data_IF_775849077264
#
_entry.id   IF_775849077264
#
_cell.length_a   1.000
_cell.length_b   1.000
_cell.length_c   1.000
_cell.angle_alpha   90.00
_cell.angle_beta   90.00
_cell.angle_gamma   90.00
#
_symmetry.space_group_name_H-M   'P 1'
#
loop_
_entity.id
_entity.type
_entity.pdbx_description
1 polymer ?
#
# COMPACT_ATOMS: atom_id res chain seq x y z
N UNK A 1 8.13 -12.77 15.41
CA UNK A 1 7.01 -11.63 14.88
C UNK A 1 5.98 -12.06 14.39
N UNK A 2 6.00 -13.02 13.35
CA UNK A 2 4.99 -13.59 12.72
C UNK A 2 3.44 -14.27 13.51
N UNK A 3 4.13 -14.79 14.82
CA UNK A 3 3.14 -15.49 15.51
C UNK A 3 1.94 -14.45 16.48
N UNK A 4 2.26 -13.07 16.10
CA UNK A 4 2.21 -11.84 16.97
C UNK A 4 1.19 -10.88 15.83
N UNK A 5 1.04 -11.07 14.84
CA UNK A 5 0.11 -10.31 14.19
C UNK A 5 1.28 -9.49 12.73
N UNK A 6 0.70 -8.89 12.32
CA UNK A 6 0.96 -8.00 10.87
C UNK A 6 1.88 -7.38 11.21
N UNK A 7 2.96 -7.05 10.03
CA UNK A 7 4.18 -6.32 10.00
C UNK A 7 3.99 -5.32 9.00
N UNK A 8 4.00 -3.58 9.36
CA UNK A 8 4.44 -2.97 8.24
C UNK A 8 5.90 -3.03 7.64
N UNK A 9 5.98 -2.67 6.15
CA UNK A 9 7.55 -2.62 5.88
C UNK A 9 8.57 -1.30 6.29
N UNK A 10 7.78 -0.41 7.36
CA UNK A 10 8.78 0.94 7.43
C UNK A 10 8.16 2.23 6.80
N UNK A 11 9.04 2.99 6.53
CA UNK A 11 8.89 4.12 5.94
C UNK A 11 9.32 4.31 4.62
N UNK A 12 8.52 3.77 3.54
CA UNK A 12 8.66 3.64 2.27
C UNK A 12 8.82 4.91 1.63
N UNK A 13 9.81 5.51 0.79
CA UNK A 13 10.04 6.70 0.17
C UNK A 13 9.15 7.14 -0.79
N UNK A 14 8.56 8.17 -0.96
CA UNK A 14 7.73 8.30 -1.76
C UNK A 14 8.07 8.18 -3.05
N UNK A 15 7.33 7.64 -3.92
CA UNK A 15 7.89 7.62 -5.86
C UNK A 15 7.62 6.31 -6.32
N UNK A 16 7.86 6.23 -7.84
CA UNK A 16 8.31 5.03 -8.21
C UNK A 16 9.27 3.73 -7.70
N UNK A 17 10.51 4.15 -7.27
CA UNK A 17 11.29 3.49 -6.78
C UNK A 17 10.87 2.88 -5.35
N UNK A 18 10.13 3.63 -4.65
CA UNK A 18 9.32 3.34 -3.50
C UNK A 18 8.26 2.07 -3.73
N UNK A 19 7.72 2.40 -4.57
CA UNK A 19 6.50 1.60 -5.22
C UNK A 19 7.46 0.54 -5.29
N UNK A 20 8.14 -0.05 -6.49
CA UNK A 20 8.69 -1.12 -6.71
C UNK A 20 9.69 -2.03 -5.46
N UNK A 21 9.91 -0.89 -4.72
CA UNK A 21 10.99 -1.53 -3.30
C UNK A 21 9.59 -1.98 -2.40
N UNK A 22 8.57 -1.40 -2.24
CA UNK A 22 7.79 -2.38 -1.65
C UNK A 22 7.36 -3.77 -1.82
N UNK A 23 7.40 -4.00 -3.28
CA UNK A 23 7.07 -5.50 -3.83
C UNK A 23 8.26 -6.46 -2.99
N UNK A 24 9.28 -6.19 -3.49
CA UNK A 24 10.78 -6.57 -3.36
C UNK A 24 10.96 -6.79 -1.78
N UNK A 25 10.72 -5.96 -0.18
CA UNK A 25 10.42 -6.03 0.78
C UNK A 25 9.61 -6.92 1.17
N UNK A 26 8.07 -6.96 0.70
CA UNK A 26 7.06 -8.20 1.36
C UNK A 26 7.78 -9.24 1.12
N UNK A 27 8.12 -9.33 -0.41
CA UNK A 27 8.90 -10.90 -0.49
C UNK A 27 10.08 -11.60 -0.04
N UNK A 28 10.98 -10.76 0.34
CA UNK A 28 12.10 -10.62 1.32
C UNK A 28 11.45 -10.88 2.75
N UNK A 29 10.75 -10.35 3.76
CA UNK A 29 9.76 -10.40 4.29
C UNK A 29 8.98 -11.77 4.71
N UNK A 30 8.22 -12.64 3.35
CA UNK A 30 7.75 -13.52 3.31
C UNK A 30 8.72 -14.65 3.45
N UNK A 31 9.52 -14.76 2.56
CA UNK A 31 11.06 -15.51 2.72
C UNK A 31 11.53 -15.39 4.23
N UNK A 32 11.91 -14.73 4.81
CA UNK A 32 12.30 -14.69 6.39
C UNK A 32 11.25 -15.00 7.13
N UNK A 33 9.98 -15.97 7.19
CA UNK A 33 9.04 -15.99 7.96
C UNK A 33 8.12 -15.18 8.43
N UNK A 34 7.80 -13.68 7.61
CA UNK A 34 6.97 -13.22 8.13
C UNK A 34 5.82 -12.64 6.66
N UNK A 35 5.09 -13.69 6.79
CA UNK A 35 4.28 -13.04 5.31
C UNK A 35 3.07 -12.62 5.63
N UNK A 36 2.97 -12.04 5.99
CA UNK A 36 1.49 -11.13 6.43
C UNK A 36 2.19 -9.91 7.38
N UNK A 37 2.55 -9.03 5.84
CA UNK A 37 3.31 -7.59 5.52
C UNK A 37 3.35 -7.01 4.96
N UNK A 38 3.36 -5.53 4.90
CA UNK A 38 2.50 -4.63 3.29
C UNK A 38 2.99 -3.46 3.60
N UNK A 39 3.08 -2.75 2.23
CA UNK A 39 3.78 -1.38 2.39
C UNK A 39 2.77 -0.36 2.96
N UNK A 40 2.74 0.57 3.97
CA UNK A 40 2.17 1.89 3.54
C UNK A 40 1.54 2.69 2.11
N UNK A 41 0.39 2.46 1.97
CA UNK A 41 0.22 2.72 0.42
C UNK A 41 0.05 3.71 0.23
N UNK A 42 1.08 4.40 -0.67
CA UNK A 42 1.00 5.86 -1.01
C UNK A 42 2.27 6.71 -1.10
N UNK A 43 3.58 5.66 0.41
CA UNK A 43 4.57 5.83 0.72
C UNK A 43 4.73 6.73 1.94
N UNK A 44 5.69 6.96 2.45
CA UNK A 44 5.39 7.35 4.28
C UNK A 44 5.32 8.70 4.47
N UNK A 45 5.96 9.76 3.53
CA UNK A 45 5.99 10.88 3.60
C UNK A 45 5.27 11.71 2.13
N UNK A 46 4.62 13.09 2.42
CA UNK A 46 4.38 13.74 1.11
C UNK A 46 2.93 13.31 0.49
N UNK A 47 2.66 13.83 -0.26
CA UNK A 47 1.84 13.10 -1.07
C UNK A 47 1.63 12.74 -2.54
N UNK A 48 1.58 11.43 -2.87
CA UNK A 48 1.99 10.86 -3.97
C UNK A 48 1.15 11.55 -5.20
N UNK A 49 1.34 11.59 -6.42
CA UNK A 49 0.51 12.24 -7.55
C UNK A 49 -0.44 10.81 -7.51
N UNK A 50 -2.29 11.35 -7.55
CA UNK A 50 -3.15 10.48 -8.43
C UNK A 50 -2.69 9.47 -8.77
N UNK A 51 -2.17 9.03 -10.47
CA UNK A 51 -1.58 8.02 -10.69
C UNK A 51 -0.77 7.27 -9.61
N UNK A 52 0.11 7.32 -9.18
CA UNK A 52 1.47 6.87 -8.26
C UNK A 52 0.60 6.54 -7.05
N UNK A 53 -0.46 6.90 -6.38
CA UNK A 53 -1.19 6.37 -5.20
C UNK A 53 -2.45 5.19 -6.00
N UNK A 54 -2.87 5.29 -6.90
CA UNK A 54 -3.84 4.46 -7.44
C UNK A 54 -2.81 2.93 -7.73
N UNK A 55 -2.12 3.24 -8.38
CA UNK A 55 -0.86 1.95 -8.85
C UNK A 55 -0.33 1.33 -7.39
N UNK A 56 -0.26 1.90 -6.05
CA UNK A 56 0.30 1.96 -5.48
C UNK A 56 -0.98 0.81 -4.82
N UNK A 57 -2.31 1.48 -4.65
CA UNK A 57 -3.36 0.53 -4.32
C UNK A 57 -3.49 -0.56 -4.64
N UNK A 58 -3.57 -0.58 -6.20
CA UNK A 58 -3.39 -1.68 -6.89
C UNK A 58 -2.78 -2.45 -6.68
N UNK A 59 -1.28 -2.59 -6.40
CA UNK A 59 0.03 -3.26 -5.91
C UNK A 59 -0.81 -4.06 -4.47
N UNK A 60 -1.20 -2.76 -3.73
CA UNK A 60 -1.10 -3.30 -1.95
C UNK A 60 -2.55 -4.20 -2.41
N UNK A 61 -3.41 -4.16 -2.93
CA UNK A 61 -4.86 -4.87 -2.88
C UNK A 61 -4.39 -6.97 -3.19
N UNK A 62 -3.34 -7.30 -3.79
CA UNK A 62 -2.08 -8.24 -3.95
C UNK A 62 -1.71 -8.65 -2.99
N UNK A 63 -0.91 -7.58 -2.00
CA UNK A 63 -0.45 -8.08 -0.76
C UNK A 63 -0.94 -8.31 0.78
N UNK A 64 -0.49 -9.43 1.10
CA UNK A 64 -1.33 -9.86 2.40
C UNK A 64 -1.62 -8.97 3.67
N UNK A 65 -0.57 -7.52 3.65
CA UNK A 65 -1.14 -6.34 5.00
C UNK A 65 -1.91 -5.35 3.73
N UNK A 66 -3.29 -5.17 3.82
CA UNK A 66 -3.44 -4.14 3.03
C UNK A 66 -3.95 -2.88 3.94
N UNK A 67 -3.22 -1.79 3.80
CA UNK A 67 -3.25 -0.23 4.87
C UNK A 67 -2.51 0.60 4.16
N UNK A 68 -4.00 1.61 4.36
CA UNK A 68 -3.74 3.33 3.78
C UNK A 68 -2.91 3.85 4.99
N UNK A 69 -1.81 4.09 5.67
CA UNK A 69 -1.03 4.87 6.29
C UNK A 69 -0.52 6.41 5.64
N UNK A 70 0.15 6.83 6.37
CA UNK A 70 0.97 7.74 6.20
C UNK A 70 1.57 8.91 7.38
N UNK A 71 2.49 9.74 7.65
CA UNK A 71 2.73 10.63 8.73
C UNK A 71 1.94 11.67 8.72
N UNK A 72 1.60 12.16 10.15
CA UNK A 72 0.62 12.89 10.31
C UNK A 72 0.44 14.30 9.64
N UNK A 73 1.57 14.83 9.20
CA UNK A 73 1.70 16.32 8.47
C UNK A 73 2.18 15.65 6.58
N UNK A 74 1.32 14.20 6.08
CA UNK A 74 1.52 14.00 4.98
C UNK A 74 0.00 14.27 4.05
N UNK A 75 -0.84 15.07 5.02
CA UNK A 75 -2.05 15.26 4.34
C UNK A 75 -2.95 14.24 4.27
N UNK A 76 -4.29 14.06 3.72
CA UNK A 76 -5.39 13.40 3.63
C UNK A 76 -4.83 12.56 2.71
N UNK A 77 -5.54 11.50 3.11
CA UNK A 77 -4.59 9.62 1.91
C UNK A 77 -5.72 8.46 1.97
N UNK A 78 -6.93 9.53 2.00
CA UNK A 78 -8.16 8.60 1.51
C UNK A 78 -8.33 8.97 0.01
N UNK A 79 -9.07 7.19 -0.56
CA UNK A 79 -9.11 7.12 -1.70
C UNK A 79 -9.63 8.30 -2.67
N UNK A 80 -10.89 9.03 -1.85
CA UNK A 80 -11.63 10.39 -2.78
C UNK A 80 -10.77 11.42 -2.39
N UNK A 81 -9.90 11.59 -1.96
CA UNK A 81 -9.02 12.93 -1.88
C UNK A 81 -7.88 12.78 -3.71
N UNK A 82 -8.08 12.02 -4.03
CA UNK A 82 -7.21 11.65 -5.39
C UNK A 82 -7.79 11.70 -6.82
N UNK A 83 -9.32 12.22 -6.30
CA UNK A 83 -10.31 12.76 -7.39
C UNK A 83 -11.29 11.35 -7.70
N UNK A 84 -11.68 11.74 -8.18
CA UNK A 84 -13.22 10.42 -8.56
C UNK A 84 -12.81 9.37 -9.50
N UNK A 85 -11.75 9.13 -10.69
CA UNK A 85 -11.27 8.86 -11.66
C UNK A 85 -10.86 7.71 -10.71
N UNK A 86 -9.65 8.09 -10.08
CA UNK A 86 -9.00 7.25 -8.86
C UNK A 86 -9.77 6.36 -7.85
N UNK A 87 -10.97 6.98 -7.30
CA UNK A 87 -11.82 6.27 -6.60
C UNK A 87 -12.40 5.68 -6.88
N UNK A 88 -12.51 5.26 -8.09
CA UNK A 88 -13.72 4.26 -8.93
C UNK A 88 -12.66 3.35 -9.20
N UNK A 89 -11.13 3.61 -9.63
CA UNK A 89 -10.18 2.32 -9.94
C UNK A 89 -9.42 1.71 -8.71
N UNK A 90 -9.87 2.77 -7.22
CA UNK A 90 -9.56 1.59 -6.45
C UNK A 90 -10.58 1.25 -5.78
N UNK A 91 -12.25 1.30 -5.94
CA UNK A 91 -12.91 0.52 -5.29
C UNK A 91 -12.72 -0.67 -6.41
N UNK A 92 -12.61 -0.45 -7.53
CA UNK A 92 -12.64 -1.97 -8.09
C UNK A 92 -11.59 -2.49 -7.99
N UNK A 93 -10.53 -2.88 -7.30
CA UNK A 93 -8.93 -2.60 -6.76
C UNK A 93 -10.12 -3.60 -5.25
N UNK A 94 -10.46 -3.43 -4.73
CA UNK A 94 -11.36 -3.27 -3.54
C UNK A 94 -12.12 -4.47 -3.78
N UNK A 95 -12.60 -4.41 -4.53
CA UNK A 95 -13.69 -5.59 -4.81
C UNK A 95 -13.02 -6.68 -5.16
N UNK A 96 -12.10 -6.53 -5.98
CA UNK A 96 -11.82 -7.57 -6.58
C UNK A 96 -10.63 -8.38 -5.18
N UNK A 97 -10.02 -7.71 -4.26
CA UNK A 97 -9.26 -7.83 -3.17
C UNK A 97 -10.13 -8.55 -2.08
N UNK A 98 -11.69 -8.33 -2.00
CA UNK A 98 -12.87 -8.84 -1.46
C UNK A 98 -12.83 -10.37 -1.75
N UNK A 99 -13.30 -10.39 -3.50
CA UNK A 99 -13.53 -11.85 -4.20
C UNK A 99 -12.37 -12.44 -4.07
N UNK A 100 -11.56 -12.40 -3.72
CA UNK A 100 -10.11 -13.12 -3.44
C UNK A 100 -10.21 -13.89 -1.84
N UNK A 101 -10.72 -13.27 -1.17
CA UNK A 101 -10.95 -13.41 0.36
C UNK A 101 -11.52 -15.01 0.41
#
# INVERSE_FOLDING_TARGET
>A
MQRYGGAGSGEVARGWAGLRASLSLVLGMGLCGVPYSGPDIGGFTGTPSPELYLRWFQLGAYLPLFRTFGAKWAGRREPWEFGPEVLEHCTAALAERERLL
#
